data_IF_454877661936
#
_entry.id   IF_454877661936
#
_cell.length_a   1.000
_cell.length_b   1.000
_cell.length_c   1.000
_cell.angle_alpha   90.00
_cell.angle_beta   90.00
_cell.angle_gamma   90.00
#
_symmetry.space_group_name_H-M   'P 1'
#
loop_
_entity.id
_entity.type
_entity.pdbx_description
1 polymer ?
#
# COMPACT_ATOMS: atom_id res chain seq x y z
N UNK A 1 4.98 74.78 5.55
CA UNK A 1 4.18 74.92 4.24
C UNK A 1 3.51 73.20 4.16
N UNK A 2 2.69 72.73 4.47
CA UNK A 2 1.87 71.49 4.78
C UNK A 2 1.75 71.44 2.81
N UNK A 3 1.78 69.63 2.68
CA UNK A 3 1.25 68.77 1.79
C UNK A 3 1.18 67.52 1.89
N UNK A 4 -0.13 67.02 1.91
CA UNK A 4 -0.58 65.94 3.17
C UNK A 4 0.32 64.73 2.12
N UNK A 5 0.59 63.43 2.93
CA UNK A 5 0.60 62.23 3.06
C UNK A 5 -0.69 61.72 2.25
N UNK A 6 -1.33 61.81 1.09
CA UNK A 6 -3.04 61.20 0.53
C UNK A 6 -2.48 59.69 0.72
N UNK A 7 -3.16 59.51 2.17
CA UNK A 7 -3.59 57.98 2.25
C UNK A 7 -4.59 57.65 1.43
N UNK A 8 -4.11 56.73 0.17
CA UNK A 8 -5.29 55.97 -0.24
C UNK A 8 -5.96 54.94 0.13
N UNK A 9 -7.04 55.25 1.43
CA UNK A 9 -7.84 54.55 1.40
C UNK A 9 -8.42 54.34 0.44
N UNK A 10 -8.57 53.05 -0.20
CA UNK A 10 -9.27 52.04 -1.32
C UNK A 10 -10.88 52.59 -1.57
N UNK A 11 -11.02 52.54 -2.75
CA UNK A 11 -12.33 53.32 -2.84
C UNK A 11 -13.35 52.02 -1.92
N UNK A 12 -14.50 52.70 -1.19
CA UNK A 12 -14.83 51.69 -0.10
C UNK A 12 -16.14 51.08 -0.92
N UNK A 13 -16.40 51.45 -1.80
CA UNK A 13 -17.35 50.37 -3.12
C UNK A 13 -16.49 48.96 -3.29
N UNK A 14 -15.21 49.30 -4.37
CA UNK A 14 -14.37 48.40 -4.21
C UNK A 14 -14.11 47.45 -2.85
N UNK A 15 -14.05 48.21 -1.86
CA UNK A 15 -13.90 47.09 -0.86
C UNK A 15 -14.85 46.59 -0.28
N UNK A 16 -15.86 46.91 -0.40
CA UNK A 16 -17.38 46.39 -0.17
C UNK A 16 -17.65 45.16 -0.93
N UNK A 17 -17.30 45.32 -2.46
CA UNK A 17 -17.49 44.45 -3.22
C UNK A 17 -16.67 43.17 -3.26
N UNK A 18 -15.32 43.38 -2.72
CA UNK A 18 -14.24 42.60 -2.63
C UNK A 18 -14.51 41.60 -1.44
N UNK A 19 -14.95 42.37 -0.12
CA UNK A 19 -15.48 41.60 1.13
C UNK A 19 -16.72 40.76 1.16
N UNK A 20 -17.63 41.20 0.14
CA UNK A 20 -18.65 40.41 -0.41
C UNK A 20 -18.45 38.68 -1.32
N UNK A 21 -17.46 39.04 -1.83
CA UNK A 21 -16.67 38.22 -2.88
C UNK A 21 -15.69 37.30 -1.92
N UNK A 22 -15.47 37.70 -0.99
CA UNK A 22 -14.38 36.77 -0.18
C UNK A 22 -15.67 36.15 0.87
N UNK A 23 -16.66 36.79 1.06
CA UNK A 23 -16.91 35.61 2.50
C UNK A 23 -18.43 35.01 1.13
N UNK A 24 -18.40 35.39 0.11
CA UNK A 24 -19.24 34.03 -0.61
C UNK A 24 -18.41 32.92 -1.09
N UNK A 25 -17.02 33.40 -1.68
CA UNK A 25 -15.97 32.41 -1.56
C UNK A 25 -15.51 31.67 -0.19
N UNK A 26 -15.77 32.30 1.07
CA UNK A 26 -15.69 31.49 2.37
C UNK A 26 -16.89 30.42 2.25
N UNK A 27 -18.20 30.74 2.23
CA UNK A 27 -19.05 30.22 1.99
C UNK A 27 -19.65 28.85 1.01
N UNK A 28 -18.99 29.18 0.08
CA UNK A 28 -18.68 28.27 -1.30
C UNK A 28 -17.68 26.83 -0.98
N UNK A 29 -16.84 27.30 -0.16
CA UNK A 29 -15.50 26.83 0.46
C UNK A 29 -16.29 25.48 1.50
N UNK A 30 -16.76 26.52 2.69
CA UNK A 30 -17.54 25.55 3.66
C UNK A 30 -18.76 24.56 2.96
N UNK A 31 -19.07 25.01 2.24
CA UNK A 31 -20.07 24.23 1.71
C UNK A 31 -19.58 22.68 0.96
N UNK A 32 -18.50 23.10 0.10
CA UNK A 32 -17.77 21.81 -0.72
C UNK A 32 -16.99 21.22 -0.10
N UNK A 33 -16.60 21.80 1.04
CA UNK A 33 -15.77 20.81 1.91
C UNK A 33 -16.54 20.01 3.08
N UNK A 34 -17.71 20.35 3.30
CA UNK A 34 -18.56 19.91 4.08
C UNK A 34 -19.23 18.39 3.20
N UNK A 35 -19.76 19.02 1.92
CA UNK A 35 -20.20 18.01 0.82
C UNK A 35 -18.57 16.96 0.97
N UNK A 36 -17.18 17.02 0.81
CA UNK A 36 -16.36 16.24 0.58
C UNK A 36 -15.90 15.25 1.56
N UNK A 37 -16.66 15.79 2.65
CA UNK A 37 -16.37 15.26 4.30
C UNK A 37 -17.30 13.79 4.45
N UNK A 38 -19.13 14.43 3.91
CA UNK A 38 -19.95 13.23 3.42
C UNK A 38 -19.76 12.11 2.73
N UNK A 39 -18.78 12.52 1.69
CA UNK A 39 -18.18 11.41 0.56
C UNK A 39 -17.54 10.50 1.41
N UNK A 40 -16.32 11.00 1.90
CA UNK A 40 -15.85 9.77 2.54
C UNK A 40 -16.40 9.13 3.69
N UNK A 41 -17.04 9.90 4.39
CA UNK A 41 -18.03 8.89 5.55
C UNK A 41 -18.72 7.97 4.62
N UNK A 42 -19.60 8.31 3.72
CA UNK A 42 -20.01 6.93 2.88
C UNK A 42 -18.95 6.20 1.82
N UNK A 43 -18.08 6.91 1.48
CA UNK A 43 -16.73 5.87 1.49
C UNK A 43 -16.06 4.35 2.05
N UNK A 44 -15.76 5.22 3.56
CA UNK A 44 -15.40 4.33 4.81
C UNK A 44 -16.43 3.11 5.01
N UNK A 45 -17.98 3.40 4.89
CA UNK A 45 -18.88 2.65 5.23
C UNK A 45 -19.07 1.61 4.36
N UNK A 46 -19.01 1.74 2.87
CA UNK A 46 -18.35 0.89 1.66
C UNK A 46 -17.37 -0.05 2.25
N UNK A 47 -16.34 0.88 2.03
CA UNK A 47 -14.91 0.03 2.06
C UNK A 47 -15.26 -1.21 3.55
N UNK A 48 -16.06 -1.04 4.69
CA UNK A 48 -15.71 -1.54 5.65
C UNK A 48 -17.03 -2.80 5.10
N UNK A 49 -18.14 -2.60 4.69
CA UNK A 49 -19.00 -3.57 3.99
C UNK A 49 -17.99 -4.50 3.08
N UNK A 50 -17.33 -3.72 2.06
CA UNK A 50 -16.44 -4.73 1.11
C UNK A 50 -15.49 -5.60 2.19
N UNK A 51 -14.82 -5.09 3.01
CA UNK A 51 -13.65 -5.67 3.92
C UNK A 51 -14.68 -7.12 4.44
N UNK A 52 -15.67 -6.32 5.14
CA UNK A 52 -16.90 -8.08 5.42
C UNK A 52 -16.82 -8.58 4.59
N UNK A 53 -17.37 -8.63 3.56
CA UNK A 53 -17.26 -9.86 2.31
C UNK A 53 -16.17 -10.24 2.79
N UNK A 54 -14.60 -9.63 2.09
CA UNK A 54 -13.61 -10.14 2.29
C UNK A 54 -12.91 -11.27 2.63
N UNK A 55 -13.27 -10.50 4.06
CA UNK A 55 -12.59 -11.03 5.28
C UNK A 55 -12.95 -12.55 5.77
N UNK A 56 -11.74 -13.33 5.83
CA UNK A 56 -11.58 -15.33 6.44
C UNK A 56 -12.19 -15.83 4.91
N UNK A 57 -12.10 -15.00 3.87
CA UNK A 57 -12.72 -16.55 2.66
C UNK A 57 -11.46 -16.20 1.68
N UNK A 58 -10.59 -14.96 1.65
CA UNK A 58 -9.35 -15.16 0.66
C UNK A 58 -8.05 -14.72 2.04
N UNK A 59 -7.20 -15.06 1.29
CA UNK A 59 -5.67 -14.52 1.81
C UNK A 59 -4.89 -14.10 1.18
N UNK A 60 -4.68 -12.90 0.83
CA UNK A 60 -3.44 -12.36 -0.02
C UNK A 60 -1.97 -11.48 0.75
N UNK A 61 -1.27 -11.92 -0.11
CA UNK A 61 0.20 -11.47 0.02
C UNK A 61 0.49 -10.64 -0.66
N UNK A 62 0.51 -9.38 -0.21
CA UNK A 62 1.17 -8.21 -1.04
C UNK A 62 2.83 -8.01 -1.51
N UNK A 63 3.04 -8.44 -2.44
CA UNK A 63 4.31 -8.29 -2.93
C UNK A 63 4.79 -6.69 -3.63
N UNK A 64 5.63 -6.30 -2.56
CA UNK A 64 6.16 -4.83 -3.42
C UNK A 64 7.81 -5.29 -3.90
N UNK A 65 8.06 -4.27 -4.81
CA UNK A 65 9.00 -4.36 -5.33
C UNK A 65 10.21 -3.38 -6.35
N UNK A 66 11.24 -3.86 -6.75
CA UNK A 66 11.53 -2.49 -7.86
C UNK A 66 11.01 -3.03 -9.39
N UNK A 67 10.07 -1.74 -9.84
CA UNK A 67 10.20 -1.77 -11.22
C UNK A 67 11.27 -1.94 -12.51
N UNK A 68 12.61 -1.68 -11.74
CA UNK A 68 13.90 -1.51 -12.89
C UNK A 68 14.47 -2.95 -12.91
N UNK A 69 14.58 -3.57 -11.90
CA UNK A 69 14.83 -4.98 -12.25
C UNK A 69 14.62 -6.03 -13.17
N UNK A 70 15.27 -6.43 -13.88
CA UNK A 70 15.32 -7.22 -15.36
C UNK A 70 15.27 -8.94 -15.14
N UNK A 71 14.39 -9.32 -15.58
CA UNK A 71 13.92 -11.60 -15.77
C UNK A 71 15.38 -11.92 -15.38
N UNK A 72 16.81 -11.49 -16.19
CA UNK A 72 17.57 -12.44 -15.61
C UNK A 72 17.88 -12.59 -13.95
N UNK A 73 17.73 -11.43 -13.29
CA UNK A 73 18.55 -11.23 -12.45
C UNK A 73 18.03 -12.71 -11.20
N UNK A 74 18.95 -12.43 -10.08
CA UNK A 74 18.36 -13.49 -8.68
C UNK A 74 16.92 -13.18 -7.91
N UNK A 75 17.19 -11.76 -7.72
CA UNK A 75 15.65 -11.15 -7.20
C UNK A 75 14.35 -11.43 -7.92
N UNK A 76 14.21 -11.46 -9.46
CA UNK A 76 13.39 -11.39 -9.78
C UNK A 76 13.09 -13.47 -9.79
N UNK A 77 14.30 -14.31 -10.23
CA UNK A 77 13.95 -15.53 -9.56
C UNK A 77 13.00 -15.90 -8.36
N UNK A 78 13.86 -14.99 -7.60
CA UNK A 78 13.39 -15.35 -6.18
C UNK A 78 12.08 -14.75 -5.78
N UNK A 79 11.61 -13.82 -6.60
CA UNK A 79 10.17 -13.31 -6.06
C UNK A 79 9.00 -14.18 -6.73
N UNK A 80 9.73 -14.42 -8.41
CA UNK A 80 9.01 -15.74 -9.19
C UNK A 80 8.10 -16.57 -8.54
N UNK A 81 9.65 -17.58 -8.05
CA UNK A 81 9.57 -18.39 -7.18
C UNK A 81 8.90 -18.29 -5.88
N UNK A 82 9.07 -17.32 -5.00
CA UNK A 82 8.20 -17.07 -3.80
C UNK A 82 6.57 -17.25 -4.52
N UNK A 83 6.58 -16.54 -5.52
CA UNK A 83 5.01 -16.30 -6.05
C UNK A 83 4.07 -17.02 -6.54
N UNK A 84 4.96 -18.49 -6.92
CA UNK A 84 4.74 -19.57 -7.34
C UNK A 84 4.65 -20.59 -6.04
N UNK A 85 5.30 -20.77 -5.12
CA UNK A 85 5.05 -21.56 -4.17
C UNK A 85 3.89 -20.96 -3.13
N UNK A 86 3.50 -19.85 -3.13
CA UNK A 86 2.97 -19.19 -2.18
C UNK A 86 0.96 -19.72 -3.26
N UNK A 87 1.18 -19.49 -4.19
CA UNK A 87 0.04 -19.72 -5.13
C UNK A 87 -0.42 -21.53 -5.10
N UNK A 88 0.73 -21.99 -4.71
CA UNK A 88 0.44 -23.71 -4.47
C UNK A 88 -0.37 -23.87 -3.51
N UNK A 89 -0.16 -22.95 -1.94
CA UNK A 89 -1.30 -23.17 -1.03
C UNK A 89 -2.17 -22.23 -1.57
N UNK A 90 -2.83 -21.71 -2.21
CA UNK A 90 -4.18 -21.01 -2.99
C UNK A 90 -3.63 -19.93 -2.30
N UNK A 91 -2.76 -19.04 -1.94
CA UNK A 91 -2.61 -17.86 -1.60
C UNK A 91 -2.96 -16.76 -2.49
N UNK A 92 -3.73 -15.61 -2.79
CA UNK A 92 -3.43 -14.95 -3.58
C UNK A 92 -2.18 -13.91 -4.05
N UNK A 93 -1.75 -13.57 -4.81
CA UNK A 93 -0.63 -12.19 -5.21
C UNK A 93 -1.34 -11.44 -5.32
N UNK A 94 -0.71 -10.33 -4.81
CA UNK A 94 -1.15 -9.04 -4.96
C UNK A 94 0.23 -7.93 -5.35
N UNK A 95 0.19 -7.43 -6.38
CA UNK A 95 1.05 -6.46 -6.68
C UNK A 95 0.59 -5.14 -7.14
N UNK A 96 2.11 -4.00 -7.98
CA UNK A 96 1.37 -3.31 -8.59
C UNK A 96 1.58 -3.32 -10.21
N UNK A 97 1.24 -4.70 -10.55
CA UNK A 97 1.01 -4.81 -11.79
C UNK A 97 2.13 -4.28 -12.94
N UNK A 98 2.85 -3.37 -12.98
CA UNK A 98 3.96 -3.26 -13.37
C UNK A 98 4.69 -4.19 -13.80
N UNK A 99 6.03 -3.94 -14.17
CA UNK A 99 7.09 -4.57 -14.73
C UNK A 99 7.93 -4.93 -13.40
N UNK A 100 9.38 -5.75 -13.61
CA UNK A 100 10.34 -5.95 -12.91
C UNK A 100 9.98 -7.18 -12.05
N UNK A 101 9.91 -6.72 -10.40
CA UNK A 101 9.67 -7.71 -9.51
C UNK A 101 8.02 -7.86 -9.30
N UNK A 102 7.60 -6.85 -9.53
CA UNK A 102 5.84 -7.09 -9.88
C UNK A 102 5.40 -7.84 -10.86
N UNK A 103 5.98 -7.61 -11.75
CA UNK A 103 5.83 -8.86 -13.11
C UNK A 103 6.20 -10.45 -12.78
N UNK A 104 7.18 -10.27 -11.91
CA UNK A 104 7.97 -11.26 -11.40
C UNK A 104 7.03 -12.09 -10.03
N UNK A 105 6.12 -11.22 -9.61
CA UNK A 105 5.37 -12.06 -8.44
C UNK A 105 4.08 -12.48 -9.25
N UNK A 106 3.10 -11.81 -10.32
CA UNK A 106 2.48 -11.89 -11.12
C UNK A 106 2.35 -13.04 -11.85
N UNK A 107 3.57 -13.03 -12.46
CA UNK A 107 4.30 -14.53 -13.70
C UNK A 107 4.03 -15.96 -12.66
N UNK A 108 4.71 -15.67 -11.52
CA UNK A 108 4.82 -16.45 -10.35
C UNK A 108 3.71 -17.25 -10.06
N UNK A 109 2.83 -16.26 -9.58
CA UNK A 109 1.29 -16.59 -8.94
C UNK A 109 0.63 -17.06 -10.27
N UNK A 110 0.81 -17.28 -11.65
CA UNK A 110 0.09 -17.60 -12.40
C UNK A 110 0.42 -19.08 -12.73
N UNK A 111 2.00 -19.41 -12.97
CA UNK A 111 2.39 -20.35 -13.25
C UNK A 111 2.18 -21.54 -11.91
N UNK A 112 2.40 -21.15 -10.66
CA UNK A 112 1.93 -22.07 -9.67
C UNK A 112 0.43 -22.17 -9.83
N UNK A 113 -0.82 -21.40 -10.31
CA UNK A 113 -2.15 -22.12 -10.53
C UNK A 113 -2.28 -22.56 -11.10
N UNK A 114 -1.63 -22.89 -12.41
CA UNK A 114 -1.84 -23.64 -13.41
C UNK A 114 -0.97 -25.45 -13.14
N UNK A 115 0.16 -25.50 -11.90
CA UNK A 115 0.41 -26.24 -12.23
C UNK A 115 -0.34 -27.32 -10.67
N UNK A 116 -0.85 -26.28 -9.85
CA UNK A 116 -1.96 -26.71 -8.75
C UNK A 116 -3.21 -26.66 -8.88
N UNK A 117 -3.56 -26.33 -10.26
CA UNK A 117 -5.11 -25.98 -10.22
C UNK A 117 -5.81 -25.20 -8.78
N UNK A 118 -4.75 -24.31 -8.25
CA UNK A 118 -5.01 -23.86 -7.19
C UNK A 118 -5.98 -22.42 -7.69
N UNK A 119 -7.09 -22.10 -6.22
CA UNK A 119 -7.91 -20.71 -6.39
C UNK A 119 -7.27 -19.95 -6.55
N UNK A 120 -5.80 -19.58 -6.34
CA UNK A 120 -5.13 -18.22 -6.09
C UNK A 120 -5.12 -17.62 -7.38
N UNK A 121 -5.67 -16.55 -7.03
CA UNK A 121 -5.77 -15.37 -8.11
C UNK A 121 -4.08 -14.20 -8.12
N UNK A 122 -4.08 -13.76 -9.16
CA UNK A 122 -2.87 -12.78 -9.84
C UNK A 122 -3.67 -11.31 -9.74
N UNK A 123 -3.44 -10.44 -8.59
CA UNK A 123 -3.87 -9.38 -8.92
C UNK A 123 -2.83 -8.05 -8.68
N UNK A 124 -3.33 -7.09 -10.35
CA UNK A 124 -2.14 -5.98 -10.36
C UNK A 124 -3.02 -4.46 -9.79
N UNK A 125 -2.63 -3.92 -9.02
CA UNK A 125 -3.55 -2.62 -8.74
C UNK A 125 -2.73 -1.73 -9.12
N UNK A 126 -2.86 -0.83 -9.96
CA UNK A 126 -2.22 0.19 -11.16
C UNK A 126 -2.46 1.03 -10.80
N UNK A 127 -1.74 2.40 -11.19
CA UNK A 127 -2.06 3.52 -11.27
C UNK A 127 -2.02 4.54 -12.46
N UNK A 128 -2.83 5.35 -12.32
CA UNK A 128 -2.88 6.18 -13.85
C UNK A 128 -1.90 7.20 -13.97
N UNK A 129 -0.82 7.38 -15.01
CA UNK A 129 0.57 7.94 -15.17
C UNK A 129 0.49 7.89 -16.88
N UNK A 130 1.10 9.60 -16.98
CA UNK A 130 1.43 9.92 -18.37
C UNK A 130 1.82 8.77 -19.11
N UNK A 131 3.16 8.04 -18.20
CA UNK A 131 4.48 7.54 -18.97
C UNK A 131 3.79 6.00 -18.42
N UNK A 132 3.11 5.54 -17.58
CA UNK A 132 3.30 4.16 -17.07
C UNK A 132 2.76 3.39 -18.31
N UNK A 133 3.83 1.71 -17.99
CA UNK A 133 3.59 1.13 -19.40
C UNK A 133 2.40 0.26 -18.81
N UNK A 134 1.93 -0.47 -19.81
CA UNK A 134 0.79 -1.37 -19.10
C UNK A 134 0.64 -2.14 -18.44
N UNK A 135 -0.54 -2.52 -17.67
CA UNK A 135 -0.42 -3.39 -16.43
C UNK A 135 0.35 -4.68 -17.23
N UNK A 136 1.19 -6.14 -16.74
CA UNK A 136 1.42 -6.63 -17.20
C UNK A 136 0.45 -7.84 -17.33
N UNK A 137 0.86 -8.67 -18.64
CA UNK A 137 -0.17 -9.69 -19.10
C UNK A 137 -0.36 -11.02 -18.15
N UNK A 138 0.27 -11.15 -16.46
CA UNK A 138 -0.09 -12.42 -15.88
C UNK A 138 -1.11 -11.84 -14.30
N UNK A 139 -2.02 -11.01 -14.71
CA UNK A 139 -2.65 -10.52 -13.91
C UNK A 139 -4.37 -11.58 -14.60
N UNK A 140 -5.21 -11.83 -13.37
CA UNK A 140 -6.36 -12.07 -13.32
C UNK A 140 -6.97 -10.96 -12.79
N UNK A 141 -6.94 -10.41 -12.13
CA UNK A 141 -7.76 -9.18 -11.67
C UNK A 141 -6.62 -7.92 -11.58
N UNK A 142 -7.33 -6.78 -12.57
CA UNK A 142 -7.16 -5.40 -12.40
C UNK A 142 -7.71 -4.38 -11.72
N UNK A 143 -7.11 -3.78 -10.79
CA UNK A 143 -7.36 -2.63 -10.43
C UNK A 143 -6.71 -1.01 -11.05
N UNK A 144 -7.36 -0.24 -11.25
CA UNK A 144 -6.86 0.89 -11.67
C UNK A 144 -7.10 2.00 -11.24
N UNK A 145 -6.48 2.94 -10.84
CA UNK A 145 -6.21 3.85 -9.51
C UNK A 145 -6.34 5.42 -10.63
N UNK A 146 -7.00 6.25 -10.18
CA UNK A 146 -6.66 7.65 -10.44
C UNK A 146 -5.94 8.52 -9.38
N UNK A 147 -6.04 7.56 -8.25
CA UNK A 147 -4.77 8.61 -7.00
C UNK A 147 -4.29 7.55 -6.28
N UNK A 148 -2.87 8.02 -5.77
CA UNK A 148 -2.14 7.37 -4.99
C UNK A 148 -2.26 6.99 -3.64
N UNK A 149 -3.23 7.52 -3.38
CA UNK A 149 -4.11 7.35 -2.08
C UNK A 149 -5.08 6.30 -1.60
N UNK A 150 -5.75 6.03 -2.78
CA UNK A 150 -6.70 5.25 -3.00
C UNK A 150 -5.94 3.86 -3.53
N UNK A 151 -4.83 3.92 -4.37
CA UNK A 151 -3.79 2.72 -4.78
C UNK A 151 -3.55 1.67 -3.38
N UNK A 152 -2.69 3.22 -2.37
CA UNK A 152 -2.16 2.56 -1.02
C UNK A 152 -3.45 2.26 0.02
N UNK A 153 -4.51 2.29 -0.04
CA UNK A 153 -6.03 1.96 1.07
C UNK A 153 -5.60 0.92 0.21
N UNK A 154 -6.08 0.35 -1.32
CA UNK A 154 -6.41 -0.92 -1.41
C UNK A 154 -5.69 -1.69 -1.33
N UNK A 155 -4.30 -1.56 -1.39
CA UNK A 155 -3.01 -2.73 -1.21
C UNK A 155 -3.14 -2.94 0.17
N UNK A 156 -3.55 -1.75 1.42
CA UNK A 156 -3.79 -2.47 2.75
C UNK A 156 -4.98 -3.06 3.13
N UNK A 157 -5.99 -2.85 2.66
CA UNK A 157 -7.35 -3.24 2.81
C UNK A 157 -7.52 -4.73 1.98
N UNK A 158 -6.85 -5.74 1.15
CA UNK A 158 -7.02 -6.44 0.53
C UNK A 158 -5.51 -7.27 0.55
N UNK A 159 -4.66 -7.11 1.38
CA UNK A 159 -3.58 -7.87 1.71
C UNK A 159 -3.91 -8.31 3.60
N UNK A 160 -3.15 -9.42 3.51
CA UNK A 160 -3.26 -10.27 4.65
C UNK A 160 -1.81 -10.03 5.29
N UNK A 161 -0.85 -10.21 4.01
CA UNK A 161 0.81 -10.19 4.91
C UNK A 161 1.36 -9.03 2.94
N UNK A 162 2.51 -8.98 3.90
CA UNK A 162 3.80 -8.00 3.16
C UNK A 162 4.84 -8.72 3.05
N UNK A 163 5.13 -8.41 1.84
CA UNK A 163 6.51 -9.02 1.47
C UNK A 163 7.56 -7.54 0.35
N UNK A 164 8.31 -6.95 1.29
CA UNK A 164 9.38 -5.82 0.81
C UNK A 164 10.71 -6.65 0.03
N UNK A 165 10.58 -6.75 -1.37
CA UNK A 165 11.74 -6.87 -1.98
C UNK A 165 12.76 -5.89 -1.94
N UNK A 166 13.53 -5.95 -2.75
CA UNK A 166 14.77 -4.72 -3.05
C UNK A 166 14.08 -4.14 -3.95
N UNK A 167 13.97 -2.96 -3.61
CA UNK A 167 13.31 -1.81 -4.16
C UNK A 167 13.66 -0.20 -4.22
N UNK A 168 13.10 0.60 -5.11
CA UNK A 168 12.96 2.39 -4.89
C UNK A 168 12.15 3.29 -3.92
N UNK A 169 12.24 4.06 -3.70
CA UNK A 169 11.16 5.47 -3.26
C UNK A 169 9.81 4.57 -3.34
N UNK A 170 9.04 4.03 -4.53
CA UNK A 170 7.92 3.35 -4.10
C UNK A 170 7.88 2.16 -2.75
N UNK A 171 8.77 1.20 -3.26
CA UNK A 171 8.37 0.68 -2.69
C UNK A 171 8.69 0.46 -1.08
N UNK A 172 9.56 2.03 -1.02
CA UNK A 172 9.93 2.03 1.12
C UNK A 172 8.62 2.84 1.32
N UNK A 173 8.03 4.10 0.46
CA UNK A 173 6.66 4.48 0.51
C UNK A 173 5.58 3.25 1.09
N UNK A 174 5.28 2.33 0.07
CA UNK A 174 4.25 1.01 0.51
C UNK A 174 4.96 0.73 2.10
N UNK A 175 6.16 0.32 2.11
CA UNK A 175 6.94 -0.83 3.79
C UNK A 175 6.24 0.61 4.72
N UNK A 176 6.81 1.88 4.50
CA UNK A 176 6.77 2.52 5.72
C UNK A 176 5.36 2.80 6.04
N UNK A 177 4.07 2.81 4.65
CA UNK A 177 2.99 3.09 5.31
C UNK A 177 2.15 1.95 5.44
N UNK A 178 2.41 0.68 5.12
CA UNK A 178 2.03 -0.66 6.00
C UNK A 178 2.59 -0.41 7.21
N UNK A 179 3.63 -0.31 7.74
CA UNK A 179 4.25 -0.38 8.98
C UNK A 179 3.48 0.86 10.01
N UNK A 180 3.21 2.42 9.51
CA UNK A 180 2.68 3.31 10.04
C UNK A 180 1.25 2.85 10.02
N UNK A 181 0.25 2.02 9.53
CA UNK A 181 -1.21 1.50 9.44
C UNK A 181 -1.13 0.45 10.76
N UNK A 182 -0.19 -0.54 10.73
CA UNK A 182 0.14 -1.33 11.81
C UNK A 182 -0.01 -0.86 13.21
N UNK A 183 1.31 0.12 13.37
CA UNK A 183 1.99 1.06 14.36
C UNK A 183 0.83 1.93 14.89
N UNK A 184 -0.34 2.05 14.58
CA UNK A 184 -1.45 2.89 15.26
C UNK A 184 -2.39 1.92 14.87
N UNK A 185 -2.36 0.82 14.70
CA UNK A 185 -3.71 -0.17 14.89
C UNK A 185 -4.67 -0.14 14.02
N UNK A 186 -4.71 1.11 13.06
CA UNK A 186 -5.29 1.03 11.66
C UNK A 186 -5.57 -0.03 11.12
N UNK A 187 -4.70 -0.98 11.22
CA UNK A 187 -5.12 -2.12 10.35
C UNK A 187 -4.32 -3.20 11.98
N UNK A 188 -5.13 -4.37 11.98
CA UNK A 188 -4.69 -5.76 12.26
C UNK A 188 -3.28 -5.61 12.45
N UNK A 189 -2.77 -6.67 13.17
CA UNK A 189 -1.30 -6.68 12.93
C UNK A 189 -1.11 -8.04 12.05
N UNK A 190 -0.29 -7.90 11.04
CA UNK A 190 0.50 -8.69 10.15
C UNK A 190 1.57 -8.75 9.76
N UNK A 191 1.94 -9.86 9.33
CA UNK A 191 3.43 -10.12 8.88
C UNK A 191 4.12 -8.91 7.46
N UNK A 192 5.21 -8.23 8.00
CA UNK A 192 5.73 -7.25 7.34
C UNK A 192 6.95 -8.21 7.04
N UNK A 193 7.39 -9.45 5.84
CA UNK A 193 8.89 -9.23 5.36
C UNK A 193 9.39 -8.78 4.29
N UNK A 194 10.90 -8.50 5.10
CA UNK A 194 11.76 -8.09 4.46
C UNK A 194 12.59 -8.83 3.64
N UNK A 195 12.91 -9.29 2.34
CA UNK A 195 13.80 -10.63 1.25
C UNK A 195 14.87 -9.23 1.05
N UNK A 196 15.77 -10.30 1.12
CA UNK A 196 17.21 -9.84 0.97
C UNK A 196 18.17 -8.85 2.29
N UNK A 197 18.27 -9.96 2.94
CA UNK A 197 19.38 -9.56 4.36
C UNK A 197 20.09 -7.99 4.17
N UNK A 198 20.90 -8.38 3.01
CA UNK A 198 21.82 -7.25 2.89
C UNK A 198 21.55 -5.66 2.27
N UNK A 199 20.58 -6.02 1.62
CA UNK A 199 19.55 -4.78 1.03
C UNK A 199 19.17 -4.15 2.40
N UNK A 200 18.32 -4.97 3.28
CA UNK A 200 17.07 -4.30 4.15
C UNK A 200 17.82 -4.16 5.43
N UNK A 201 19.40 -4.93 6.20
CA UNK A 201 19.40 -4.93 7.15
C UNK A 201 19.95 -3.07 7.90
N UNK A 202 20.84 -2.40 6.86
CA UNK A 202 21.23 -1.22 6.85
C UNK A 202 20.36 -0.24 7.34
N UNK A 203 19.24 -0.59 6.92
CA UNK A 203 17.80 0.61 7.09
C UNK A 203 17.26 -0.22 8.77
N UNK A 204 17.36 -0.92 8.74
CA UNK A 204 16.66 -1.60 9.69
C UNK A 204 17.18 -1.07 10.82
N UNK A 205 18.56 -1.00 11.16
CA UNK A 205 19.99 -0.84 12.00
C UNK A 205 20.09 0.87 12.12
N UNK A 206 19.34 1.24 10.81
CA UNK A 206 19.30 3.00 11.15
C UNK A 206 17.96 3.24 12.21
N UNK A 207 16.61 2.76 11.26
CA UNK A 207 16.17 2.79 12.64
C UNK A 207 15.86 2.08 13.83
N UNK A 208 16.36 1.06 14.06
CA UNK A 208 17.05 1.15 15.90
C UNK A 208 17.76 1.79 15.96
N UNK A 209 19.32 2.03 15.55
CA UNK A 209 19.90 3.03 16.28
C UNK A 209 20.05 4.80 16.39
N UNK A 210 19.12 4.91 15.61
CA UNK A 210 19.02 6.58 15.23
C UNK A 210 17.37 6.92 15.53
N UNK A 211 16.32 6.05 15.18
CA UNK A 211 15.28 6.47 15.38
C UNK A 211 14.71 6.00 16.92
N UNK A 212 14.75 4.75 17.11
CA UNK A 212 14.60 3.96 18.20
C UNK A 212 15.04 4.66 19.91
N UNK A 213 16.42 4.85 19.45
CA UNK A 213 17.23 5.11 20.32
C UNK A 213 16.84 6.79 20.99
N UNK A 214 16.34 7.75 19.74
CA UNK A 214 16.26 8.79 20.03
C UNK A 214 14.55 8.54 20.77
N UNK A 215 13.40 7.71 20.88
CA UNK A 215 12.49 7.29 21.87
C UNK A 215 11.43 7.81 20.22
N UNK A 216 11.58 8.06 19.08
CA UNK A 216 10.82 8.28 18.14
C UNK A 216 9.46 7.35 17.92
N UNK A 217 10.09 5.89 17.90
CA UNK A 217 9.39 4.38 17.94
C UNK A 217 9.62 4.08 18.96
N UNK A 218 8.76 2.62 19.55
CA UNK A 218 8.65 1.78 20.76
C UNK A 218 9.55 0.72 20.06
N UNK A 219 10.34 -0.05 20.72
CA UNK A 219 10.90 -1.40 20.19
C UNK A 219 9.80 -2.80 19.84
N UNK A 220 8.61 -2.33 20.00
CA UNK A 220 7.71 -3.73 19.81
C UNK A 220 6.91 -3.22 18.24
N UNK A 221 7.53 -1.95 17.97
CA UNK A 221 6.92 -1.80 16.63
C UNK A 221 7.62 -2.03 15.40
N UNK A 222 8.77 -2.59 15.96
CA UNK A 222 9.40 -4.10 14.98
C UNK A 222 8.76 -5.48 15.07
N UNK A 223 8.28 -5.67 16.28
CA UNK A 223 7.99 -7.16 15.92
C UNK A 223 7.25 -7.51 15.15
N UNK A 224 6.14 -6.77 14.20
CA UNK A 224 5.67 -6.73 12.61
C UNK A 224 6.53 -7.38 11.29
N UNK A 225 8.02 -7.29 11.58
CA UNK A 225 9.13 -7.21 10.95
C UNK A 225 9.88 -8.06 10.54
N UNK A 226 10.20 -8.91 9.54
CA UNK A 226 10.88 -10.33 9.89
C UNK A 226 12.03 -9.76 8.53
N UNK A 227 13.19 -9.80 8.68
CA UNK A 227 14.28 -10.20 7.75
C UNK A 227 14.70 -11.66 7.33
N UNK A 228 14.92 -11.72 6.04
CA UNK A 228 14.45 -13.22 5.64
C UNK A 228 15.91 -13.02 4.28
N UNK A 229 16.37 -14.14 3.94
CA UNK A 229 17.27 -14.43 2.14
C UNK A 229 16.78 -14.90 1.32
N UNK A 230 15.61 -16.12 1.52
CA UNK A 230 15.13 -16.64 0.62
C UNK A 230 13.62 -16.97 0.22
N UNK A 231 13.40 -17.09 -0.37
CA UNK A 231 11.79 -17.34 -1.01
C UNK A 231 11.39 -18.26 0.06
N UNK A 232 11.90 -19.77 0.50
CA UNK A 232 11.24 -20.78 1.58
C UNK A 232 11.45 -19.79 2.67
N UNK A 233 12.35 -19.23 3.25
CA UNK A 233 11.83 -18.23 4.59
C UNK A 233 10.70 -17.19 4.76
N UNK A 234 10.61 -16.99 3.62
CA UNK A 234 9.18 -16.01 3.65
C UNK A 234 8.18 -16.91 3.29
N UNK A 235 8.05 -17.97 3.01
CA UNK A 235 7.01 -18.89 2.73
C UNK A 235 6.35 -19.18 4.08
N UNK A 236 7.90 -19.97 4.45
CA UNK A 236 7.48 -20.12 6.14
C UNK A 236 6.47 -19.29 7.15
N UNK A 237 7.11 -18.16 6.87
CA UNK A 237 6.63 -16.84 7.79
C UNK A 237 5.15 -16.78 7.42
N UNK A 238 4.73 -16.97 6.27
CA UNK A 238 3.70 -16.39 5.69
C UNK A 238 2.70 -17.88 5.66
N UNK A 239 3.19 -19.11 5.84
CA UNK A 239 2.32 -19.92 5.92
C UNK A 239 1.91 -20.21 7.14
N UNK A 240 2.76 -19.68 8.12
CA UNK A 240 2.36 -19.76 9.74
C UNK A 240 1.60 -19.07 9.92
N UNK A 241 1.38 -17.80 9.54
CA UNK A 241 0.06 -17.05 9.53
C UNK A 241 -0.60 -16.99 8.76
N UNK A 242 -1.28 -17.79 7.64
CA UNK A 242 -2.01 -18.14 6.56
C UNK A 242 -2.56 -19.28 7.67
N UNK A 243 -1.79 -20.37 7.87
CA UNK A 243 -2.92 -21.54 9.00
C UNK A 243 -3.22 -20.61 10.48
N UNK A 244 -2.99 -19.62 11.24
CA UNK A 244 -3.33 -19.12 11.91
C UNK A 244 -4.88 -18.51 11.87
N UNK A 245 -4.95 -17.29 10.37
CA UNK A 245 -5.57 -16.93 9.66
C UNK A 245 -7.01 -17.88 9.64
N UNK A 246 -6.51 -18.80 8.89
CA UNK A 246 -7.75 -20.22 8.45
C UNK A 246 -8.05 -20.53 9.57
N UNK A 247 -7.64 -20.77 10.56
CA UNK A 247 -8.05 -21.35 11.97
C UNK A 247 -8.93 -20.53 12.79
N UNK A 248 -8.97 -18.80 12.82
CA UNK A 248 -9.89 -18.17 13.37
C UNK A 248 -10.97 -18.24 12.50
N UNK A 249 -11.25 -18.29 11.05
CA UNK A 249 -11.89 -18.16 10.44
C UNK A 249 -12.78 -18.82 10.20
N UNK A 250 -12.41 -20.28 9.91
CA UNK A 250 -13.14 -21.50 9.61
C UNK A 250 -13.91 -21.77 11.12
N UNK A 251 -13.37 -21.07 12.40
CA UNK A 251 -14.09 -21.46 13.40
C UNK A 251 -15.34 -20.63 13.58
N UNK A 252 -15.69 -19.46 12.66
CA UNK A 252 -16.86 -18.98 12.54
C UNK A 252 -18.10 -19.12 11.95
N UNK A 253 -17.73 -19.98 10.84
CA UNK A 253 -19.05 -20.54 10.39
C UNK A 253 -19.22 -21.67 10.62
#
# INVERSE_FOLDING_TARGET
MTDQSENTVGDPEKIAEQEEIRQNRKEQRKHLDERLRSLYQRTLVIEKQLHDLDDGQFYRVCIFGSARIKPESVEYNDVFSLARMLAWEGIDILTGGGPGLMEAGNKGAKLGQEEKQSKSMSFGLSIELDFEPEPNSHLDVKRHHHKFSSRLDDFMRLSNSIVATPGGIGTLLELFFSWQLIQVKHLSPRPIVLMDKNFWTGLVDWMKEVVLARGLVSAKDFDVITIVDTPEEVLQVISDHHQEFMKEHRSKK
#
